data_IF_432167404349
#
_entry.id   IF_432167404349
#
_cell.length_a   1.000
_cell.length_b   1.000
_cell.length_c   1.000
_cell.angle_alpha   90.00
_cell.angle_beta   90.00
_cell.angle_gamma   90.00
#
_symmetry.space_group_name_H-M   'P 1'
#
loop_
_entity.id
_entity.type
_entity.pdbx_description
1 polymer ?
#
# COMPACT_ATOMS: atom_id res chain seq x y z
N UNK A 1 -2.01 12.02 -8.45
CA UNK A 1 -1.87 11.83 -6.66
C UNK A 1 -1.66 10.29 -5.91
N UNK A 2 -0.52 9.93 -5.55
CA UNK A 2 -0.04 9.03 -4.79
C UNK A 2 -0.19 8.78 -3.28
N UNK A 3 -0.57 7.70 -2.82
CA UNK A 3 -0.79 7.09 -1.36
C UNK A 3 0.44 6.25 -1.40
N UNK A 4 1.69 6.49 0.12
CA UNK A 4 2.58 5.86 0.48
C UNK A 4 1.98 5.32 1.66
N UNK A 5 2.32 3.90 1.95
CA UNK A 5 1.29 3.45 2.94
C UNK A 5 3.09 3.32 4.09
N UNK A 6 2.87 3.67 5.15
CA UNK A 6 4.63 3.56 5.63
C UNK A 6 4.23 2.34 7.07
N UNK A 7 4.96 1.53 6.55
CA UNK A 7 4.85 0.53 7.48
C UNK A 7 6.32 0.63 8.79
N UNK A 8 5.64 -0.05 9.91
CA UNK A 8 6.83 0.76 10.97
C UNK A 8 7.56 -0.76 11.19
N UNK A 9 8.80 -0.34 11.75
CA UNK A 9 9.70 -1.42 12.19
C UNK A 9 8.46 -2.86 13.21
N UNK A 10 9.08 -3.98 13.50
CA UNK A 10 8.58 -4.72 13.29
C UNK A 10 8.59 -4.56 15.45
N UNK A 11 9.82 -4.16 15.89
CA UNK A 11 9.84 -3.96 17.05
C UNK A 11 9.00 -2.63 17.62
N UNK A 12 8.22 -1.60 17.05
CA UNK A 12 7.39 -0.48 17.54
C UNK A 12 6.12 -1.29 18.22
N UNK A 13 5.63 -2.44 17.55
CA UNK A 13 4.81 -2.55 17.77
C UNK A 13 4.63 -3.71 19.26
N UNK A 14 5.96 -3.81 19.66
CA UNK A 14 6.15 -5.17 20.59
C UNK A 14 6.51 -3.94 21.58
N UNK A 15 5.83 -2.38 21.60
CA UNK A 15 6.33 -1.68 22.85
C UNK A 15 4.85 -1.62 23.59
N UNK A 16 5.10 -1.06 24.72
CA UNK A 16 4.05 -0.78 26.00
C UNK A 16 3.17 0.01 25.37
N UNK A 17 1.92 -0.07 25.26
CA UNK A 17 0.52 1.08 25.12
C UNK A 17 1.39 2.38 25.75
N UNK A 18 2.34 2.72 26.36
CA UNK A 18 3.11 3.81 27.45
C UNK A 18 3.64 4.91 26.19
N UNK A 19 4.56 3.43 25.63
CA UNK A 19 5.79 3.93 24.65
C UNK A 19 5.40 4.22 22.89
N UNK A 20 4.45 3.03 22.85
CA UNK A 20 4.44 3.20 21.22
C UNK A 20 3.82 4.40 20.63
N UNK A 21 2.84 5.15 21.35
CA UNK A 21 2.42 6.35 21.01
C UNK A 21 3.79 7.62 20.80
N UNK A 22 4.75 7.45 21.85
CA UNK A 22 5.62 8.27 21.62
C UNK A 22 6.83 7.83 20.64
N UNK A 23 6.95 6.50 19.89
CA UNK A 23 7.44 6.05 18.70
C UNK A 23 7.32 6.62 17.64
N UNK A 24 5.42 6.59 17.93
CA UNK A 24 5.00 6.90 15.99
C UNK A 24 4.88 8.51 16.46
N UNK A 25 4.79 9.38 17.61
CA UNK A 25 4.87 10.66 17.26
C UNK A 25 6.35 11.16 16.50
N UNK A 26 7.31 10.65 17.29
CA UNK A 26 9.04 10.54 17.07
C UNK A 26 8.70 10.13 15.48
N UNK A 27 8.47 9.26 15.37
CA UNK A 27 8.55 8.82 13.76
C UNK A 27 7.97 9.83 12.84
N UNK A 28 6.69 10.35 12.96
CA UNK A 28 5.90 11.38 12.38
C UNK A 28 6.68 12.58 11.98
N UNK A 29 7.77 13.23 13.43
CA UNK A 29 8.07 14.15 13.12
C UNK A 29 9.37 14.23 12.20
N UNK A 30 10.23 13.00 12.08
CA UNK A 30 11.28 12.39 11.99
C UNK A 30 10.82 12.65 9.78
N UNK A 31 9.78 12.09 9.87
CA UNK A 31 9.30 11.70 8.75
C UNK A 31 8.94 13.29 7.77
N UNK A 32 8.76 14.09 8.40
CA UNK A 32 8.35 15.68 8.17
C UNK A 32 9.67 16.36 8.33
N UNK A 33 10.32 15.80 8.82
CA UNK A 33 11.63 16.58 8.70
C UNK A 33 12.43 16.15 7.96
N UNK A 34 12.51 14.97 7.15
CA UNK A 34 13.05 14.34 6.24
C UNK A 34 12.19 14.84 4.79
N UNK A 35 11.22 14.97 5.21
CA UNK A 35 10.28 15.74 3.43
C UNK A 35 10.53 17.11 3.13
N UNK A 36 10.58 18.26 4.58
CA UNK A 36 11.18 19.23 4.35
C UNK A 36 12.39 19.36 4.26
N UNK A 37 13.52 18.37 4.25
CA UNK A 37 14.86 18.57 3.59
C UNK A 37 15.31 18.44 2.42
N UNK A 38 14.08 17.97 1.82
CA UNK A 38 14.63 17.42 0.66
C UNK A 38 13.85 18.02 -0.16
N UNK A 39 12.99 19.48 0.24
CA UNK A 39 12.31 20.35 -0.41
C UNK A 39 10.45 19.54 -1.00
N UNK A 40 10.06 18.78 -0.55
CA UNK A 40 8.90 18.02 -0.73
C UNK A 40 7.98 18.87 0.32
N UNK A 41 7.36 19.59 -0.42
CA UNK A 41 6.17 20.44 0.39
C UNK A 41 4.52 19.95 0.07
N UNK A 42 4.40 19.41 -0.96
CA UNK A 42 2.86 18.88 -1.42
C UNK A 42 2.58 17.58 -0.67
N UNK A 43 2.10 17.53 0.52
CA UNK A 43 2.38 15.93 1.71
C UNK A 43 0.44 16.41 2.29
N UNK A 44 0.15 15.16 2.87
CA UNK A 44 -0.45 15.40 3.62
C UNK A 44 -0.13 13.92 4.44
N UNK A 45 0.05 14.10 5.94
CA UNK A 45 0.35 12.42 6.61
C UNK A 45 -0.86 12.63 7.57
N UNK A 46 -1.15 11.52 7.54
CA UNK A 46 -1.91 10.75 8.24
C UNK A 46 -1.49 9.66 8.83
N UNK A 47 -2.21 9.54 10.37
CA UNK A 47 -2.17 8.58 11.51
C UNK A 47 -3.26 7.66 11.64
N UNK A 48 -3.62 6.65 11.49
CA UNK A 48 -4.80 5.85 12.24
C UNK A 48 -4.47 4.17 12.47
N UNK A 49 -4.55 4.09 13.75
CA UNK A 49 -4.75 2.42 14.05
C UNK A 49 -3.02 1.73 13.92
N UNK A 50 -2.26 2.78 13.95
CA UNK A 50 -0.93 2.58 13.97
C UNK A 50 -0.39 2.74 12.01
N UNK A 51 -1.39 3.10 11.55
CA UNK A 51 -0.26 3.26 9.89
C UNK A 51 -0.65 4.48 9.52
N UNK A 52 0.64 4.60 9.12
CA UNK A 52 0.86 6.41 8.65
C UNK A 52 0.72 6.46 7.29
N UNK A 53 -0.12 6.70 6.65
CA UNK A 53 -0.28 7.21 4.88
C UNK A 53 0.07 8.35 5.24
N UNK A 54 0.98 8.65 3.61
CA UNK A 54 1.11 10.14 2.75
C UNK A 54 0.16 10.09 1.72
N UNK A 55 -0.14 11.14 1.55
CA UNK A 55 -0.48 11.33 -0.16
C UNK A 55 0.33 12.57 -0.53
N UNK A 56 0.73 12.58 -1.78
CA UNK A 56 1.84 13.35 -2.52
C UNK A 56 1.62 13.23 -3.77
N UNK A 57 1.71 14.09 -4.88
CA UNK A 57 1.68 14.12 -6.00
C UNK A 57 3.67 13.97 -6.05
N UNK A 58 4.54 13.86 -5.35
CA UNK A 58 5.65 13.69 -5.58
C UNK A 58 6.44 12.19 -5.76
N UNK A 59 7.27 11.99 -6.64
CA UNK A 59 7.35 10.47 -6.38
C UNK A 59 8.69 10.09 -5.87
N UNK A 60 8.91 11.78 -5.39
CA UNK A 60 10.47 10.93 -4.55
C UNK A 60 10.22 10.54 -2.99
N UNK A 61 8.58 10.47 -2.63
CA UNK A 61 8.58 10.26 -0.98
C UNK A 61 9.13 9.02 -1.20
N UNK A 62 9.19 7.99 -1.58
CA UNK A 62 9.18 6.76 -1.00
C UNK A 62 11.16 6.44 -0.99
N UNK A 63 12.02 7.51 -1.78
CA UNK A 63 12.94 7.36 -1.70
C UNK A 63 13.36 8.29 -0.59
N UNK A 64 13.04 8.93 -0.13
CA UNK A 64 13.29 10.04 0.90
C UNK A 64 13.01 8.59 2.50
N UNK A 65 11.66 8.59 2.63
CA UNK A 65 11.01 8.41 3.62
C UNK A 65 11.60 6.42 4.14
N UNK A 66 12.51 5.79 3.16
CA UNK A 66 12.55 4.93 3.34
C UNK A 66 14.15 4.89 4.23
N UNK A 67 14.84 6.30 4.55
CA UNK A 67 15.95 6.43 5.12
C UNK A 67 15.58 6.39 6.42
N UNK A 68 14.29 6.67 6.48
CA UNK A 68 13.97 7.69 7.72
C UNK A 68 14.09 6.18 8.94
N UNK A 69 14.53 6.30 9.94
CA UNK A 69 14.61 5.24 11.54
C UNK A 69 13.47 5.14 11.81
N UNK A 70 13.02 3.64 11.81
CA UNK A 70 11.47 3.46 12.41
C UNK A 70 10.82 2.47 11.13
N UNK A 71 11.07 2.80 9.85
CA UNK A 71 10.26 2.60 8.46
C UNK A 71 11.34 1.28 8.35
N UNK A 72 9.80 0.40 8.35
CA UNK A 72 10.28 -1.13 7.96
C UNK A 72 9.99 -0.96 6.14
N UNK A 73 8.95 -0.35 5.47
CA UNK A 73 8.61 -0.68 4.71
C UNK A 73 8.06 0.41 3.84
N UNK A 74 8.08 0.80 2.73
CA UNK A 74 7.06 2.08 2.03
C UNK A 74 6.52 1.76 1.00
N UNK A 75 5.53 1.59 0.63
CA UNK A 75 4.81 1.49 -0.21
C UNK A 75 4.10 2.44 -1.16
N UNK A 76 4.32 2.69 -2.30
CA UNK A 76 3.35 3.90 -3.22
C UNK A 76 2.38 3.20 -3.84
N UNK A 77 1.12 3.74 -3.92
CA UNK A 77 -0.43 3.48 -4.63
C UNK A 77 -0.90 4.08 -4.93
N UNK A 78 -2.04 3.38 -5.52
CA UNK A 78 -2.98 4.57 -5.72
C UNK A 78 -4.57 4.08 -4.95
N UNK A 79 -4.81 4.81 -4.73
CA UNK A 79 -5.87 4.46 -3.54
C UNK A 79 -7.52 5.72 -3.86
N UNK A 80 -8.31 5.05 -3.45
CA UNK A 80 -9.93 5.62 -3.79
C UNK A 80 -10.82 4.71 -2.61
N UNK A 81 -12.06 5.72 -2.46
CA UNK A 81 -12.78 4.89 -1.74
C UNK A 81 -14.26 4.27 -2.45
N UNK A 82 -14.43 3.10 -1.82
CA UNK A 82 -14.93 2.17 -3.30
C UNK A 82 -16.40 1.97 -2.38
N UNK A 83 -17.37 1.71 -2.98
CA UNK A 83 -18.97 1.93 -2.95
C UNK A 83 -19.60 -0.06 -2.70
N UNK A 84 -18.68 -0.96 -3.71
CA UNK A 84 -19.42 -2.10 -3.66
C UNK A 84 -17.43 -2.80 -4.24
N UNK A 85 -18.10 -4.24 -3.91
CA UNK A 85 -16.46 -5.06 -4.71
C UNK A 85 -16.72 -4.57 -6.37
N UNK A 86 -17.73 -4.47 -6.86
CA UNK A 86 -17.17 -4.05 -8.57
C UNK A 86 -16.38 -2.92 -8.58
N UNK A 87 -16.44 -2.09 -7.77
CA UNK A 87 -15.43 -0.80 -7.70
C UNK A 87 -14.06 -1.20 -7.76
N UNK A 88 -13.21 -1.79 -6.83
CA UNK A 88 -12.77 -2.25 -6.68
C UNK A 88 -11.74 -3.34 -7.56
N UNK A 89 -12.51 -4.33 -8.42
CA UNK A 89 -12.17 -5.13 -9.45
C UNK A 89 -12.02 -4.36 -10.79
N UNK A 90 -12.87 -3.01 -11.34
CA UNK A 90 -12.82 -2.31 -12.60
C UNK A 90 -11.72 -1.61 -12.06
N UNK A 91 -11.39 -0.69 -11.32
CA UNK A 91 -10.19 -0.28 -11.37
C UNK A 91 -9.10 -0.97 -11.03
N UNK A 92 -8.84 -1.99 -10.50
CA UNK A 92 -7.51 -2.87 -10.37
C UNK A 92 -7.37 -3.44 -12.02
N UNK A 93 -8.16 -3.78 -12.58
CA UNK A 93 -8.47 -4.12 -13.84
C UNK A 93 -7.75 -3.09 -15.05
N UNK A 94 -8.17 -1.89 -14.68
CA UNK A 94 -7.66 -0.36 -15.22
C UNK A 94 -6.28 -0.47 -15.24
N UNK A 95 -5.80 -0.43 -13.75
CA UNK A 95 -4.34 -0.21 -13.30
C UNK A 95 -3.53 -1.19 -13.61
N UNK A 96 -3.90 -2.33 -13.46
CA UNK A 96 -2.92 -3.70 -13.61
C UNK A 96 -3.11 -4.67 -14.86
N UNK A 97 -3.43 -4.04 -16.03
CA UNK A 97 -4.14 -4.55 -17.03
C UNK A 97 -2.71 -4.90 -17.61
N UNK A 98 -1.93 -3.62 -17.76
CA UNK A 98 -0.71 -3.57 -18.75
C UNK A 98 0.52 -4.28 -17.97
N UNK A 99 0.59 -4.51 -16.69
CA UNK A 99 1.22 -5.17 -15.95
C UNK A 99 1.51 -6.78 -15.87
N UNK A 100 0.32 -7.45 -16.44
CA UNK A 100 0.58 -8.57 -16.72
C UNK A 100 0.45 -9.07 -18.06
N UNK A 101 0.15 -8.55 -18.84
CA UNK A 101 0.68 -8.46 -20.26
C UNK A 101 1.89 -9.68 -20.77
N UNK A 102 1.07 -10.77 -21.42
CA UNK A 102 2.30 -12.29 -21.03
C UNK A 102 3.12 -12.24 -20.28
N UNK A 103 2.69 -12.28 -18.87
CA UNK A 103 3.10 -12.84 -17.88
C UNK A 103 1.96 -13.70 -16.85
N UNK A 104 3.21 -14.38 -16.31
CA UNK A 104 2.15 -15.22 -14.85
C UNK A 104 1.88 -14.26 -13.63
N UNK A 105 0.80 -14.41 -13.12
CA UNK A 105 0.84 -13.44 -12.11
C UNK A 105 -0.26 -13.96 -10.94
N UNK A 106 -0.22 -13.58 -9.72
CA UNK A 106 -0.80 -13.89 -8.59
C UNK A 106 -1.50 -12.43 -7.65
N UNK A 107 -2.50 -12.40 -7.74
CA UNK A 107 -3.11 -11.45 -6.31
C UNK A 107 -3.07 -11.73 -5.04
N UNK A 108 -2.28 -10.72 -4.49
CA UNK A 108 -2.91 -11.18 -2.91
C UNK A 108 -3.35 -10.20 -2.33
N UNK A 109 -4.71 -10.04 -1.35
CA UNK A 109 -4.89 -8.66 -0.83
C UNK A 109 -5.23 -9.00 0.09
N UNK A 110 -4.81 -7.83 1.18
CA UNK A 110 -5.02 -7.84 2.93
C UNK A 110 -5.81 -6.76 3.19
N UNK A 111 -6.93 -7.34 3.98
CA UNK A 111 -8.19 -6.55 4.34
C UNK A 111 -8.37 -6.77 5.80
N UNK A 112 -8.85 -5.51 5.79
CA UNK A 112 -9.08 -4.80 7.56
C UNK A 112 -10.16 -4.15 7.44
N UNK A 113 -11.42 -4.61 8.55
CA UNK A 113 -12.88 -3.61 8.71
C UNK A 113 -13.73 -4.48 8.04
N UNK A 114 -14.93 -4.05 8.42
CA UNK A 114 -15.92 -4.93 8.23
C UNK A 114 -16.82 -4.99 6.78
N UNK A 115 -16.70 -6.02 5.81
CA UNK A 115 -16.98 -5.69 4.66
C UNK A 115 -18.12 -7.32 4.38
N UNK A 116 -19.19 -7.42 3.27
CA UNK A 116 -19.52 -8.04 2.62
C UNK A 116 -18.98 -9.53 1.86
N UNK A 117 -17.78 -9.11 1.74
CA UNK A 117 -16.54 -9.57 1.06
C UNK A 117 -15.20 -10.09 1.35
N UNK A 118 -14.57 -11.50 1.17
CA UNK A 118 -13.27 -11.38 2.03
C UNK A 118 -12.57 -10.73 0.97
N UNK A 119 -10.94 -11.34 1.44
CA UNK A 119 -10.19 -11.08 0.54
C UNK A 119 -10.01 -11.92 -0.64
N UNK A 120 -9.96 -13.12 -0.04
CA UNK A 120 -10.36 -14.51 -1.16
C UNK A 120 -11.06 -14.06 -2.47
N UNK A 121 -12.40 -13.54 -2.21
CA UNK A 121 -13.31 -13.00 -3.06
C UNK A 121 -12.47 -11.67 -3.65
N UNK A 122 -11.93 -11.27 -3.31
CA UNK A 122 -11.32 -9.84 -3.62
C UNK A 122 -10.29 -10.62 -5.20
N UNK A 123 -9.69 -11.76 -4.74
CA UNK A 123 -8.44 -11.94 -5.28
C UNK A 123 -8.75 -12.73 -6.63
N UNK A 124 -10.19 -13.34 -6.26
CA UNK A 124 -10.51 -14.45 -7.28
C UNK A 124 -11.06 -13.50 -8.01
N UNK A 125 -11.86 -12.63 -7.72
CA UNK A 125 -12.54 -11.71 -9.23
C UNK A 125 -11.71 -10.52 -9.83
N UNK A 126 -10.38 -10.66 -9.38
CA UNK A 126 -9.42 -9.44 -10.02
C UNK A 126 -8.47 -10.41 -10.37
N UNK A 127 -8.29 -11.80 -10.28
CA UNK A 127 -7.24 -12.54 -10.95
C UNK A 127 -8.53 -12.45 -12.45
N UNK A 128 -9.73 -13.10 -12.49
CA UNK A 128 -10.26 -13.35 -13.58
C UNK A 128 -10.35 -12.22 -14.33
N UNK A 129 -10.31 -11.10 -14.05
CA UNK A 129 -10.76 -9.75 -14.83
C UNK A 129 -9.14 -9.92 -15.45
N UNK A 130 -7.98 -10.09 -14.63
CA UNK A 130 -6.84 -9.91 -15.17
C UNK A 130 -6.33 -11.22 -16.54
N UNK A 131 -7.05 -11.74 -15.90
CA UNK A 131 -6.73 -13.37 -16.58
C UNK A 131 -6.46 -13.02 -18.46
N UNK A 132 -7.23 -13.00 -19.18
CA UNK A 132 -7.34 -11.87 -20.26
C UNK A 132 -6.62 -11.32 -20.57
N UNK A 133 -5.63 -11.08 -20.02
CA UNK A 133 -4.51 -9.91 -20.26
C UNK A 133 -3.11 -10.68 -20.31
N UNK A 134 -2.92 -12.14 -19.62
CA UNK A 134 -2.03 -12.69 -19.03
C UNK A 134 -1.53 -13.45 -19.96
N UNK A 135 -0.73 -14.58 -19.25
CA UNK A 135 0.05 -15.88 -19.78
C UNK A 135 -0.71 -16.86 -18.70
N UNK A 136 -1.43 -16.12 -17.58
CA UNK A 136 -1.96 -17.04 -16.35
C UNK A 136 -2.19 -17.06 -15.28
N UNK A 137 -2.23 -18.11 -14.16
CA UNK A 137 -2.10 -17.76 -12.87
C UNK A 137 -1.36 -18.45 -12.67
N UNK A 138 -0.03 -17.74 -11.73
CA UNK A 138 0.84 -18.97 -11.04
C UNK A 138 0.74 -18.55 -9.39
N UNK A 139 0.75 -18.98 -8.30
CA UNK A 139 0.46 -18.94 -7.05
C UNK A 139 1.68 -19.07 -6.84
N UNK A 140 2.39 -19.67 -7.24
CA UNK A 140 4.06 -20.30 -6.33
C UNK A 140 5.26 -19.59 -7.06
N UNK A 141 4.96 -19.15 -8.62
CA UNK A 141 6.29 -18.61 -8.56
C UNK A 141 5.65 -17.78 -9.72
N UNK A 142 5.15 -17.09 -9.82
CA UNK A 142 4.39 -15.35 -10.32
C UNK A 142 5.67 -14.33 -10.87
N UNK A 143 5.58 -14.49 -12.19
CA UNK A 143 6.00 -13.37 -12.69
C UNK A 143 5.89 -11.93 -11.68
N UNK A 144 5.00 -11.75 -11.90
CA UNK A 144 4.04 -10.41 -11.23
C UNK A 144 3.50 -11.04 -10.13
N UNK A 145 3.46 -9.77 -8.94
CA UNK A 145 2.53 -9.99 -8.10
C UNK A 145 1.56 -8.79 -7.72
N UNK A 146 0.17 -9.11 -7.80
CA UNK A 146 -0.54 -7.80 -7.65
C UNK A 146 -1.08 -7.89 -6.16
N UNK A 147 -0.63 -6.99 -5.82
CA UNK A 147 -1.08 -6.68 -4.18
C UNK A 147 -1.87 -5.24 -3.96
N UNK A 148 -2.85 -5.45 -3.32
CA UNK A 148 -3.92 -4.41 -3.09
C UNK A 148 -4.06 -4.69 -1.49
N UNK A 149 -4.49 -3.65 -0.91
CA UNK A 149 -4.88 -3.47 0.29
C UNK A 149 -6.26 -2.98 0.32
N UNK A 150 -7.17 -3.66 1.17
CA UNK A 150 -8.20 -2.96 1.60
C UNK A 150 -8.60 -2.43 3.27
N UNK A 151 -9.34 -0.99 3.26
CA UNK A 151 -9.31 -0.62 4.83
C UNK A 151 -10.35 0.12 5.13
N UNK A 152 -11.08 -0.23 5.90
CA UNK A 152 -12.60 -0.14 5.68
C UNK A 152 -13.13 0.41 4.35
N UNK A 153 -13.34 1.43 3.78
CA UNK A 153 -14.08 2.15 2.50
C UNK A 153 -12.94 2.50 1.64
N UNK A 154 -11.83 2.29 1.83
CA UNK A 154 -10.25 3.10 1.16
C UNK A 154 -9.92 1.36 0.56
N UNK A 155 -9.64 0.95 -0.72
CA UNK A 155 -8.87 0.19 -1.67
C UNK A 155 -7.17 1.41 -1.80
N UNK A 156 -6.28 0.87 -1.68
CA UNK A 156 -4.71 0.55 -1.96
C UNK A 156 -4.26 -0.04 -3.19
N UNK A 157 -4.33 0.26 -4.67
CA UNK A 157 -3.64 -0.56 -5.39
C UNK A 157 -1.82 -0.47 -5.21
N UNK A 158 -1.24 -1.13 -4.98
CA UNK A 158 -0.06 -1.31 -4.66
C UNK A 158 0.91 -1.51 -5.93
N UNK A 159 1.75 0.14 -6.86
CA UNK A 159 2.51 0.38 -7.03
C UNK A 159 4.13 -0.33 -7.05
N UNK A 160 4.22 0.14 -6.19
CA UNK A 160 5.94 -0.31 -5.88
C UNK A 160 6.56 0.08 -4.13
N UNK A 161 7.06 -0.84 -3.82
CA UNK A 161 7.71 -0.62 -2.08
C UNK A 161 9.31 -0.19 -2.10
N UNK A 162 9.67 0.20 -1.05
CA UNK A 162 11.22 -0.04 -0.59
C UNK A 162 11.23 -0.42 0.74
N UNK A 163 11.92 -1.32 0.77
CA UNK A 163 12.32 -1.28 2.24
C UNK A 163 13.01 -0.31 2.81
N UNK A 164 13.09 -0.71 4.44
CA UNK A 164 13.46 0.74 4.94
C UNK A 164 15.42 0.24 4.92
N UNK A 165 16.08 1.46 5.50
CA UNK A 165 17.17 1.17 5.67
C UNK A 165 17.73 0.61 6.62
#
# INVERSE_FOLDING_TARGET
MYCYIIKESSEIPLKSHRTRPRFEKRLLNNIEYALKKEGIVDYDITMREGVITIKSSDDKVGDVVRNVFGVHKVCKALCMEFNSINDIISKAEEIFKDHVIGKKFAVRVKRAGTHTFTSLDIAAKVGEALLKYSAGVNLSNPDVIINIEVRDNVVYYILKCWDGV
#
